data_IF_739168380549
#
_entry.id   IF_739168380549
#
_cell.length_a   1.000
_cell.length_b   1.000
_cell.length_c   1.000
_cell.angle_alpha   90.00
_cell.angle_beta   90.00
_cell.angle_gamma   90.00
#
_symmetry.space_group_name_H-M   'P 1'
#
loop_
_entity.id
_entity.type
_entity.pdbx_description
1 polymer ?
#
# COMPACT_ATOMS: atom_id res chain seq x y z
N UNK A 1 -26.94 -11.19 1.25
CA UNK A 1 -25.68 -12.07 0.04
C UNK A 1 -25.07 -10.70 -0.35
N UNK A 2 -23.55 -9.85 0.45
CA UNK A 2 -23.21 -9.10 -0.04
C UNK A 2 -22.26 -9.45 -1.05
N UNK A 3 -22.80 -9.22 -2.20
CA UNK A 3 -22.16 -9.02 -3.55
C UNK A 3 -20.61 -8.31 -3.59
N UNK A 4 -19.81 -9.27 -3.20
CA UNK A 4 -17.98 -8.76 -3.22
C UNK A 4 -18.02 -9.07 -4.39
N UNK A 5 -18.30 -10.20 -5.51
CA UNK A 5 -17.50 -10.25 -6.53
C UNK A 5 -17.49 -9.10 -7.43
N UNK A 6 -18.27 -8.25 -7.23
CA UNK A 6 -18.48 -6.44 -8.15
C UNK A 6 -17.92 -5.59 -7.61
N UNK A 7 -17.31 -5.08 -7.09
CA UNK A 7 -16.72 -3.83 -6.60
C UNK A 7 -15.09 -3.50 -6.65
N UNK A 8 -14.80 -2.29 -6.68
CA UNK A 8 -13.48 -1.84 -6.37
C UNK A 8 -13.23 -1.66 -4.82
N UNK A 9 -11.93 -2.59 -4.57
CA UNK A 9 -11.52 -2.29 -3.42
C UNK A 9 -10.08 -1.65 -3.05
N UNK A 10 -10.83 -0.90 -2.56
CA UNK A 10 -9.55 0.63 -1.73
C UNK A 10 -8.84 0.20 -0.37
N UNK A 11 -7.93 0.16 -0.58
CA UNK A 11 -7.07 -0.08 1.05
C UNK A 11 -6.13 0.86 0.81
N UNK A 12 -5.67 1.42 1.80
CA UNK A 12 -4.62 2.44 2.42
C UNK A 12 -3.50 1.85 3.00
N UNK A 13 -2.17 2.38 3.09
CA UNK A 13 -1.67 1.74 3.62
C UNK A 13 -0.35 2.88 3.93
N UNK A 14 0.59 3.08 5.14
CA UNK A 14 2.06 3.49 5.12
C UNK A 14 2.83 2.76 4.59
N UNK A 15 2.86 1.59 4.55
CA UNK A 15 3.98 1.27 3.87
C UNK A 15 4.56 0.29 5.17
N UNK A 16 5.56 -0.58 4.79
CA UNK A 16 6.21 -1.42 5.61
C UNK A 16 7.84 -0.34 6.08
N UNK A 17 7.65 -0.14 7.15
CA UNK A 17 9.10 0.48 7.58
C UNK A 17 9.94 -0.41 8.18
N UNK A 18 11.02 0.12 8.07
CA UNK A 18 12.31 -0.46 8.42
C UNK A 18 12.39 -0.66 10.26
N UNK A 19 12.74 -1.89 10.50
CA UNK A 19 12.29 -2.36 11.92
C UNK A 19 12.82 -1.92 12.81
N UNK A 20 12.72 -1.19 13.80
CA UNK A 20 13.63 -0.08 14.76
C UNK A 20 13.52 1.13 14.37
N UNK A 21 13.22 1.23 13.63
CA UNK A 21 13.18 2.77 12.70
C UNK A 21 12.23 3.68 14.29
N UNK A 22 12.90 4.76 14.47
CA UNK A 22 12.15 5.53 15.55
C UNK A 22 11.94 6.97 15.21
N UNK A 23 10.57 6.69 14.54
CA UNK A 23 9.84 7.37 13.93
C UNK A 23 9.15 8.11 15.21
N UNK A 24 8.37 9.65 15.35
CA UNK A 24 7.60 10.38 15.58
C UNK A 24 6.15 10.47 14.81
N UNK A 25 5.27 10.57 15.62
CA UNK A 25 3.63 10.91 15.35
C UNK A 25 4.40 12.11 14.21
N UNK A 26 3.63 12.28 13.00
CA UNK A 26 4.25 13.50 12.32
C UNK A 26 5.30 13.37 11.74
N UNK A 27 6.17 12.54 11.49
CA UNK A 27 7.53 12.51 11.03
C UNK A 27 7.01 11.84 9.31
N UNK A 28 7.66 12.36 8.51
CA UNK A 28 8.06 11.34 7.17
C UNK A 28 8.50 10.30 7.15
N UNK A 29 8.30 9.33 6.41
CA UNK A 29 8.41 8.31 7.07
C UNK A 29 9.14 7.75 5.16
N UNK A 30 8.79 8.21 4.48
CA UNK A 30 9.39 7.98 3.29
C UNK A 30 10.78 7.29 2.90
N UNK A 31 12.02 7.93 4.00
CA UNK A 31 13.01 7.29 4.18
C UNK A 31 13.38 6.04 5.01
N UNK A 32 12.42 5.97 5.81
CA UNK A 32 12.54 4.28 6.48
C UNK A 32 11.51 3.59 5.95
N UNK A 33 11.35 3.40 4.60
CA UNK A 33 10.51 2.52 3.61
C UNK A 33 10.84 1.75 2.90
N UNK A 34 10.63 0.08 3.69
CA UNK A 34 11.16 -0.69 2.63
C UNK A 34 10.30 -1.52 1.86
N UNK A 35 9.23 -1.61 1.73
CA UNK A 35 8.21 -1.97 0.87
C UNK A 35 6.66 -1.09 0.74
N UNK A 36 5.75 -1.74 0.38
CA UNK A 36 4.22 -1.76 0.53
C UNK A 36 3.47 -3.07 0.21
N UNK A 37 2.89 -2.94 1.32
CA UNK A 37 1.82 -4.23 1.15
C UNK A 37 0.37 -3.61 1.66
N UNK A 38 -0.07 -4.57 0.65
CA UNK A 38 -2.00 -4.07 0.72
C UNK A 38 -2.29 -5.28 1.91
N UNK A 39 -3.50 -5.08 2.39
CA UNK A 39 -4.09 -6.18 3.32
C UNK A 39 -5.26 -6.41 2.86
N UNK A 40 -5.85 -7.70 2.40
CA UNK A 40 -7.70 -7.87 1.77
C UNK A 40 -7.86 -8.76 3.01
N UNK A 41 -9.38 -8.63 2.98
CA UNK A 41 -10.09 -9.59 3.92
C UNK A 41 -10.39 -11.04 3.49
N UNK A 42 -10.18 -10.84 1.81
CA UNK A 42 -10.51 -12.03 0.76
C UNK A 42 -9.78 -12.36 -0.03
N UNK A 43 -9.53 -13.39 -0.41
CA UNK A 43 -8.20 -13.71 -1.40
C UNK A 43 -8.95 -13.62 -2.85
N UNK A 44 -10.13 -13.66 -3.27
CA UNK A 44 -10.99 -13.54 -4.16
C UNK A 44 -11.34 -11.91 -4.97
N UNK A 45 -10.13 -10.82 -3.99
CA UNK A 45 -10.05 -9.51 -4.90
C UNK A 45 -9.67 -9.49 -5.63
N UNK A 46 -10.39 -9.11 -7.33
CA UNK A 46 -9.68 -8.79 -8.75
C UNK A 46 -9.44 -7.63 -8.75
N UNK A 47 -9.66 -6.40 -8.31
CA UNK A 47 -9.70 -5.20 -8.92
C UNK A 47 -9.56 -4.71 -7.16
N UNK A 48 -8.50 -3.55 -7.54
CA UNK A 48 -7.81 -2.98 -6.30
C UNK A 48 -7.73 -1.70 -6.53
N UNK A 49 -7.55 -0.88 -5.83
CA UNK A 49 -6.93 1.04 -5.24
C UNK A 49 -6.50 0.88 -4.32
N UNK A 50 -4.67 0.89 -4.32
CA UNK A 50 -3.86 0.81 -3.34
C UNK A 50 -3.49 2.40 -3.26
N UNK A 51 -3.68 3.04 -1.92
CA UNK A 51 -3.53 3.76 -1.60
C UNK A 51 -2.32 3.87 -0.41
N UNK A 52 -1.24 4.91 -1.25
CA UNK A 52 0.00 5.18 -0.17
C UNK A 52 -0.30 6.69 0.64
N UNK A 53 0.19 6.54 2.01
CA UNK A 53 0.53 7.98 2.73
C UNK A 53 1.48 7.92 3.32
N UNK A 54 1.88 9.12 3.76
CA UNK A 54 3.15 9.69 4.52
C UNK A 54 2.63 11.12 5.11
N UNK A 55 3.68 11.49 6.26
CA UNK A 55 3.41 12.72 6.95
C UNK A 55 4.25 13.65 5.47
N UNK A 56 3.77 14.56 4.85
CA UNK A 56 4.67 15.38 3.94
C UNK A 56 5.29 16.39 4.72
N UNK A 57 6.01 17.15 4.53
CA UNK A 57 6.63 18.62 4.54
C UNK A 57 5.81 19.67 3.79
N UNK A 58 5.36 20.46 4.77
CA UNK A 58 4.54 21.68 4.28
C UNK A 58 4.70 22.78 4.27
N UNK A 59 4.13 23.64 4.00
CA UNK A 59 4.28 25.27 4.75
C UNK A 59 3.99 25.70 6.05
N UNK A 60 2.83 24.77 6.51
CA UNK A 60 2.83 24.77 7.60
C UNK A 60 3.68 24.10 8.53
N UNK A 61 3.29 24.30 10.23
CA UNK A 61 4.13 24.05 11.31
C UNK A 61 4.51 22.97 11.37
N UNK A 62 3.87 22.11 11.01
CA UNK A 62 3.62 20.66 10.84
C UNK A 62 3.65 19.65 9.51
N UNK A 63 3.93 18.34 9.84
CA UNK A 63 4.05 17.90 8.50
C UNK A 63 2.32 17.42 8.43
N UNK A 64 1.72 17.44 7.31
CA UNK A 64 0.14 16.63 7.19
C UNK A 64 0.04 15.35 6.97
N UNK A 65 -0.43 14.67 7.10
CA UNK A 65 -0.96 13.57 6.19
C UNK A 65 -1.24 13.71 4.78
N UNK A 66 -0.58 13.08 3.73
CA UNK A 66 -0.74 13.25 2.24
C UNK A 66 -0.78 12.09 1.57
N UNK A 67 -1.96 11.65 0.71
CA UNK A 67 -1.44 10.51 -0.73
C UNK A 67 -0.35 10.94 -1.21
N UNK A 68 0.73 9.94 -1.23
CA UNK A 68 2.06 10.63 -1.91
C UNK A 68 2.43 9.44 -2.99
N UNK A 69 1.41 8.22 -3.01
CA UNK A 69 1.32 7.35 -4.37
C UNK A 69 -0.49 6.56 -4.30
N UNK A 70 -0.58 6.21 -5.83
CA UNK A 70 -1.69 5.44 -6.15
C UNK A 70 -1.19 4.31 -7.04
N UNK A 71 -1.78 3.50 -6.67
CA UNK A 71 -1.80 1.91 -7.59
C UNK A 71 -2.62 1.29 -7.72
N UNK A 72 -3.26 0.92 -9.21
CA UNK A 72 -4.05 -0.18 -9.31
C UNK A 72 -3.79 -1.24 -10.22
N UNK A 73 -4.89 -2.40 -9.56
CA UNK A 73 -4.62 -3.70 -10.30
C UNK A 73 -5.92 -4.06 -10.66
N UNK A 74 -6.48 -4.82 -11.77
CA UNK A 74 -7.57 -5.37 -12.35
C UNK A 74 -7.59 -6.87 -12.83
N UNK A 75 -6.19 -7.55 -12.17
CA UNK A 75 -6.14 -9.05 -12.66
C UNK A 75 -5.26 -9.55 -11.81
N UNK A 76 -5.96 -9.28 -10.31
CA UNK A 76 -5.28 -9.81 -8.75
C UNK A 76 -6.00 -11.28 -9.27
N UNK A 77 -5.47 -12.39 -8.70
CA UNK A 77 -5.75 -13.78 -8.90
C UNK A 77 -5.31 -14.30 -7.09
N UNK A 78 -6.28 -15.26 -6.68
CA UNK A 78 -6.13 -15.90 -5.36
C UNK A 78 -4.70 -16.72 -4.89
N UNK A 79 -4.04 -16.46 -5.82
CA UNK A 79 -2.45 -16.76 -5.79
C UNK A 79 -1.71 -15.92 -5.56
N UNK A 80 -2.09 -14.22 -5.71
CA UNK A 80 -1.15 -12.97 -4.74
C UNK A 80 -1.56 -13.15 -4.12
N UNK A 81 -2.06 -13.60 -2.62
CA UNK A 81 -2.48 -13.55 -1.63
C UNK A 81 -1.94 -14.63 -0.99
N UNK A 82 -1.41 -14.15 0.17
CA UNK A 82 -0.63 -15.22 1.52
C UNK A 82 -2.06 -15.85 1.79
N UNK A 83 -1.61 -16.47 2.72
CA UNK A 83 -2.42 -17.62 3.50
C UNK A 83 -2.91 -16.42 4.84
N UNK A 84 -4.53 -16.38 5.09
CA UNK A 84 -5.29 -15.90 5.83
C UNK A 84 -4.66 -15.94 7.09
N UNK A 85 -4.41 -14.81 7.63
CA UNK A 85 -3.56 -14.64 8.90
C UNK A 85 -4.46 -14.55 9.88
N UNK A 86 -4.91 -14.66 11.59
CA UNK A 86 -5.68 -14.50 12.19
C UNK A 86 -6.29 -15.28 13.15
N UNK A 87 -6.28 -15.24 14.60
CA UNK A 87 -6.29 -15.66 15.60
C UNK A 87 -8.21 -16.03 15.73
N UNK A 88 -8.28 -17.08 16.53
CA UNK A 88 -9.44 -17.71 16.56
C UNK A 88 -10.09 -16.59 17.25
N UNK A 89 -11.28 -15.77 17.38
CA UNK A 89 -11.98 -14.64 18.11
C UNK A 89 -12.08 -13.65 17.49
N UNK A 90 -12.48 -12.58 18.13
CA UNK A 90 -12.96 -11.28 17.49
C UNK A 90 -12.05 -10.89 16.62
N UNK A 91 -10.62 -10.92 15.95
CA UNK A 91 -9.67 -10.52 15.57
C UNK A 91 -10.28 -10.73 14.24
N UNK A 92 -10.20 -9.36 12.88
CA UNK A 92 -10.20 -9.96 11.89
C UNK A 92 -9.50 -10.36 10.77
N UNK A 93 -9.89 -11.47 10.40
CA UNK A 93 -9.12 -12.29 9.14
C UNK A 93 -8.28 -11.13 8.03
N UNK A 94 -7.31 -11.56 8.14
CA UNK A 94 -6.52 -10.56 6.75
C UNK A 94 -5.71 -11.65 5.80
N UNK A 95 -5.26 -11.13 4.76
CA UNK A 95 -4.22 -11.83 4.31
C UNK A 95 -3.41 -10.88 3.33
N UNK A 96 -1.92 -10.71 3.10
CA UNK A 96 -1.13 -9.96 2.71
C UNK A 96 -1.05 -10.53 1.39
N UNK A 97 -0.65 -9.04 0.38
CA UNK A 97 -0.10 -9.28 -0.49
C UNK A 97 1.14 -9.79 -0.84
N UNK A 98 1.41 -10.72 -1.83
CA UNK A 98 2.48 -11.13 -2.11
C UNK A 98 3.31 -10.48 -3.47
N UNK A 99 4.23 -10.71 -3.37
CA UNK A 99 5.27 -10.14 -4.42
C UNK A 99 4.44 -10.06 -5.61
N UNK A 100 3.82 -11.10 -6.07
CA UNK A 100 3.12 -10.98 -8.08
C UNK A 100 2.15 -10.22 -7.74
N UNK A 101 1.60 -10.04 -6.33
CA UNK A 101 0.56 -8.81 -6.46
C UNK A 101 0.65 -7.83 -6.46
N UNK A 102 1.74 -7.35 -5.80
CA UNK A 102 2.65 -6.24 -6.18
C UNK A 102 3.62 -5.71 -6.94
N UNK A 103 4.02 -6.81 -7.94
CA UNK A 103 4.29 -6.63 -9.23
C UNK A 103 3.38 -5.87 -10.41
N UNK A 104 1.68 -6.68 -10.32
CA UNK A 104 0.60 -5.96 -10.80
C UNK A 104 0.46 -4.59 -10.50
N UNK A 105 0.13 -4.19 -8.99
CA UNK A 105 -0.11 -2.99 -8.67
C UNK A 105 0.87 -1.98 -9.07
N UNK A 106 2.56 -2.11 -8.97
CA UNK A 106 3.23 -1.74 -9.25
C UNK A 106 3.68 -0.91 -11.12
N UNK A 107 3.16 -2.18 -11.69
CA UNK A 107 2.61 -2.08 -13.11
C UNK A 107 1.49 -0.68 -13.64
N UNK A 108 0.63 -1.00 -12.63
CA UNK A 108 -0.92 0.04 -12.84
C UNK A 108 -0.85 1.30 -11.84
N UNK A 109 0.67 1.88 -11.72
CA UNK A 109 0.93 2.73 -10.75
C UNK A 109 -0.28 3.73 -11.68
N UNK A 110 -0.66 5.18 -11.05
CA UNK A 110 -1.70 5.85 -11.44
C UNK A 110 -1.39 7.26 -10.94
N UNK A 111 -0.40 7.27 -10.02
CA UNK A 111 -0.39 8.89 -9.76
C UNK A 111 0.52 8.35 -8.76
N UNK A 112 1.47 9.57 -8.34
CA UNK A 112 2.50 10.13 -6.89
C UNK A 112 2.65 11.43 -6.87
N UNK A 113 3.14 11.60 -6.06
CA UNK A 113 3.59 12.86 -5.57
C UNK A 113 4.69 13.55 -6.54
N UNK A 114 4.53 14.94 -6.83
CA UNK A 114 5.56 15.35 -7.49
C UNK A 114 6.52 15.85 -6.58
N UNK A 115 7.06 15.14 -5.76
CA UNK A 115 8.27 14.97 -5.43
C UNK A 115 9.43 14.13 -5.58
N UNK A 116 10.34 14.39 -5.62
CA UNK A 116 12.17 13.75 -6.53
C UNK A 116 12.07 12.24 -5.46
N UNK A 117 12.50 12.70 -3.87
CA UNK A 117 12.69 11.56 -3.31
C UNK A 117 11.66 10.97 -3.45
N UNK A 118 10.36 11.12 -3.23
CA UNK A 118 9.35 10.17 -3.33
C UNK A 118 9.04 9.26 -4.39
N UNK A 119 9.29 9.59 -5.66
CA UNK A 119 9.20 8.82 -6.92
C UNK A 119 10.58 8.00 -7.60
N UNK A 120 11.59 8.10 -6.67
CA UNK A 120 12.93 7.27 -6.91
C UNK A 120 12.64 6.28 -5.91
N UNK A 121 12.05 6.70 -4.65
CA UNK A 121 11.94 5.79 -4.21
C UNK A 121 10.40 4.75 -3.64
N UNK A 122 9.23 5.37 -4.29
CA UNK A 122 8.91 4.50 -5.30
C UNK A 122 9.24 3.54 -6.31
N UNK A 123 9.70 3.89 -7.35
CA UNK A 123 10.56 3.38 -8.30
C UNK A 123 11.55 2.38 -7.85
N UNK A 124 12.02 2.56 -6.99
CA UNK A 124 13.11 1.41 -6.43
C UNK A 124 12.38 0.00 -5.61
N UNK A 125 11.73 0.07 -4.76
CA UNK A 125 10.45 -0.27 -3.90
C UNK A 125 9.82 -1.07 -4.53
N UNK A 126 8.93 -0.77 -5.31
CA UNK A 126 8.15 -1.47 -6.16
C UNK A 126 8.29 -1.55 -7.80
N UNK A 127 9.66 -1.35 -8.06
CA UNK A 127 10.52 -2.02 -9.64
C UNK A 127 9.67 -1.16 -10.60
N UNK A 128 8.92 0.24 -10.84
CA UNK A 128 8.84 0.50 -12.14
C UNK A 128 9.36 1.50 -12.15
N UNK A 129 9.19 2.05 -13.63
CA UNK A 129 9.73 3.82 -14.42
C UNK A 129 8.82 4.53 -14.26
N UNK A 130 9.15 5.59 -14.34
CA UNK A 130 8.32 6.86 -14.69
C UNK A 130 8.63 7.95 -15.91
#
# INVERSE_FOLDING_TARGET
MRNYPLGLEVKCTVGNITKGANLRAGQPRINSLEGITWQAHHQEVKEMLGLVWDFVKSEHEFNHPKVTAIFYANNLIADDWGNISGTEGRNTKVTGMKVSGKEKMAQGWVALIDDHLYKRIYQRIMKFDI
#
